data_IF_428187272729
#
_entry.id   IF_428187272729
#
_cell.length_a   1.000
_cell.length_b   1.000
_cell.length_c   1.000
_cell.angle_alpha   90.00
_cell.angle_beta   90.00
_cell.angle_gamma   90.00
#
_symmetry.space_group_name_H-M   'P 1'
#
loop_
_entity.id
_entity.type
_entity.pdbx_description
1 polymer ?
#
# COMPACT_ATOMS: atom_id res chain seq x y z
N UNK A 1 23.33 19.53 -11.55
CA UNK A 1 22.12 19.89 -12.22
C UNK A 1 21.06 18.53 -12.08
N UNK A 2 19.88 18.06 -11.50
CA UNK A 2 18.98 16.94 -11.29
C UNK A 2 18.13 17.22 -12.17
N UNK A 3 18.55 16.47 -13.47
CA UNK A 3 16.92 16.35 -14.42
C UNK A 3 15.72 16.21 -13.72
N UNK A 4 14.93 16.75 -13.55
CA UNK A 4 13.47 15.76 -13.11
C UNK A 4 12.60 15.56 -14.31
N UNK A 5 12.53 13.88 -14.00
CA UNK A 5 11.03 13.76 -15.36
C UNK A 5 10.12 13.17 -14.81
N UNK A 6 9.31 13.37 -15.80
CA UNK A 6 7.45 13.38 -15.56
C UNK A 6 7.50 11.59 -15.74
N UNK A 7 6.94 11.32 -14.24
CA UNK A 7 6.87 9.68 -14.75
C UNK A 7 5.19 9.59 -14.51
N UNK A 8 4.75 8.61 -14.72
CA UNK A 8 3.04 8.34 -14.63
C UNK A 8 3.12 6.65 -14.71
N UNK A 9 2.78 6.29 -13.12
CA UNK A 9 2.81 4.57 -12.69
C UNK A 9 1.09 4.63 -12.32
N UNK A 10 0.49 3.54 -12.42
CA UNK A 10 -0.55 3.01 -12.46
C UNK A 10 -0.35 1.70 -11.87
N UNK A 11 -1.25 0.75 -11.03
CA UNK A 11 -1.08 -0.34 -10.23
C UNK A 11 -1.91 -0.81 -9.85
N UNK A 12 -2.15 -1.96 -9.39
CA UNK A 12 -3.16 -3.03 -8.12
C UNK A 12 -2.48 -3.46 -7.24
N UNK A 13 -3.33 -2.65 -5.83
CA UNK A 13 -1.90 -3.70 -4.63
C UNK A 13 -3.21 -4.04 -3.54
N UNK A 14 -2.87 -5.13 -2.65
CA UNK A 14 -3.73 -5.21 -1.86
C UNK A 14 -3.63 -4.20 -0.55
N UNK A 15 -4.66 -4.28 0.01
CA UNK A 15 -4.62 -3.01 1.19
C UNK A 15 -5.25 -4.23 2.64
N UNK A 16 -3.71 -3.75 3.56
CA UNK A 16 -3.64 -4.02 4.53
C UNK A 16 -3.26 -3.76 5.62
N UNK A 17 -4.18 -4.16 6.66
CA UNK A 17 -4.13 -3.41 8.26
C UNK A 17 -2.79 -4.44 8.82
N UNK A 18 -1.54 -3.42 9.37
CA UNK A 18 -0.97 -4.08 10.29
C UNK A 18 -1.04 -3.46 11.84
N UNK A 19 -1.51 -4.28 12.49
CA UNK A 19 -2.22 -4.15 14.36
C UNK A 19 -0.75 -3.67 15.20
N UNK A 20 0.81 -4.07 14.44
CA UNK A 20 1.68 -3.51 15.07
C UNK A 20 2.31 -2.71 14.87
N UNK A 21 1.61 -1.81 13.82
CA UNK A 21 2.49 -0.86 13.62
C UNK A 21 1.00 0.57 13.34
N UNK A 22 -0.04 0.21 13.74
CA UNK A 22 -1.11 0.36 13.73
C UNK A 22 -1.32 1.65 12.37
N UNK A 23 -0.73 0.47 10.87
CA UNK A 23 -0.59 1.34 9.93
C UNK A 23 -1.28 0.90 9.11
N UNK A 24 -1.26 1.52 7.49
CA UNK A 24 -2.43 0.48 6.40
C UNK A 24 -1.40 0.74 5.29
N UNK A 25 -1.11 -0.49 4.82
CA UNK A 25 -0.16 -0.66 3.53
C UNK A 25 -0.66 -1.10 2.49
N UNK A 26 0.04 -1.00 1.39
CA UNK A 26 -0.18 -1.32 0.13
C UNK A 26 0.61 -2.25 0.14
N UNK A 27 0.57 -3.59 -0.13
CA UNK A 27 1.07 -5.18 -0.08
C UNK A 27 0.90 -5.60 -1.09
N UNK A 28 1.90 -6.52 -2.04
CA UNK A 28 1.32 -7.51 -3.31
C UNK A 28 1.49 -6.25 -4.35
N UNK A 29 2.08 -4.90 -4.13
CA UNK A 29 2.06 -3.86 -5.45
C UNK A 29 2.22 -4.73 -6.76
N UNK A 30 1.45 -4.44 -7.66
CA UNK A 30 1.72 -4.72 -9.11
C UNK A 30 1.19 -3.52 -10.21
N UNK A 31 2.41 -3.25 -10.97
CA UNK A 31 2.23 -2.38 -11.50
C UNK A 31 2.06 -2.66 -12.98
N UNK A 32 1.07 -2.16 -13.64
CA UNK A 32 0.17 -2.36 -14.94
C UNK A 32 -0.21 -1.39 -15.99
N UNK A 33 0.68 -0.16 -15.77
CA UNK A 33 1.20 1.17 -17.11
C UNK A 33 2.50 1.72 -16.01
N UNK A 34 3.27 1.54 -16.86
CA UNK A 34 4.40 2.90 -16.24
C UNK A 34 4.87 3.28 -17.83
N UNK A 35 4.71 4.78 -17.82
CA UNK A 35 5.22 5.42 -19.01
C UNK A 35 5.97 6.52 -18.30
N UNK A 36 7.31 6.54 -18.72
CA UNK A 36 8.35 7.48 -18.29
C UNK A 36 8.84 8.23 -19.52
N UNK A 37 8.70 9.51 -19.65
CA UNK A 37 8.97 10.55 -20.75
C UNK A 37 10.90 10.50 -20.98
N UNK A 38 11.03 9.38 -21.57
CA UNK A 38 12.78 9.26 -21.66
C UNK A 38 12.31 8.94 -23.34
N UNK A 39 13.74 10.39 -23.61
CA UNK A 39 14.24 9.53 -25.50
C UNK A 39 15.23 8.30 -25.13
N UNK A 40 15.44 7.46 -24.17
CA UNK A 40 16.29 6.64 -24.23
C UNK A 40 16.12 5.54 -23.42
N UNK A 41 15.20 4.34 -24.37
CA UNK A 41 14.25 3.61 -23.56
C UNK A 41 15.26 2.17 -22.49
N UNK A 42 16.66 1.94 -22.74
CA UNK A 42 17.12 1.29 -21.75
C UNK A 42 17.31 2.03 -20.02
N UNK A 43 17.14 3.14 -19.97
CA UNK A 43 17.30 3.54 -18.89
C UNK A 43 15.76 3.43 -17.87
N UNK A 44 15.14 3.56 -18.64
CA UNK A 44 13.23 3.72 -18.15
C UNK A 44 13.45 2.00 -17.62
N UNK A 45 13.80 0.62 -18.38
CA UNK A 45 13.81 -0.51 -18.12
C UNK A 45 14.41 -0.84 -16.26
N UNK A 46 15.59 -0.16 -16.38
CA UNK A 46 16.03 -0.53 -15.18
C UNK A 46 15.91 0.67 -14.01
N UNK A 47 15.12 1.89 -14.39
CA UNK A 47 14.88 2.87 -13.12
C UNK A 47 13.54 1.89 -12.89
N UNK A 48 13.02 0.96 -13.89
CA UNK A 48 11.34 0.64 -13.32
C UNK A 48 11.12 -0.77 -12.03
N UNK A 49 12.41 -1.59 -12.86
CA UNK A 49 13.42 -3.02 -12.15
C UNK A 49 13.27 -2.31 -10.44
N UNK A 50 14.06 -1.44 -10.60
CA UNK A 50 14.35 -0.58 -9.23
C UNK A 50 13.05 -0.28 -8.14
N UNK A 51 12.36 0.47 -8.92
CA UNK A 51 11.14 1.44 -8.29
C UNK A 51 9.75 0.29 -7.95
N UNK A 52 10.16 -0.92 -8.77
CA UNK A 52 9.10 -1.70 -8.53
C UNK A 52 9.86 -2.81 -6.92
N UNK A 53 10.79 -3.05 -7.61
CA UNK A 53 11.13 -3.58 -6.04
C UNK A 53 10.59 -2.78 -4.75
N UNK A 54 11.15 -1.43 -5.13
CA UNK A 54 11.25 -0.42 -3.73
C UNK A 54 9.60 -0.69 -3.60
N UNK A 55 8.83 -0.02 -4.72
CA UNK A 55 7.13 0.16 -3.95
C UNK A 55 6.56 -1.35 -3.63
N UNK A 56 6.44 -2.36 -4.61
CA UNK A 56 5.94 -3.42 -4.44
C UNK A 56 6.10 -4.31 -2.47
N UNK A 57 6.74 -3.73 -1.71
CA UNK A 57 7.35 -4.28 -0.71
C UNK A 57 6.51 -3.79 0.43
N UNK A 58 6.40 -2.53 0.74
CA UNK A 58 5.74 -1.77 1.97
C UNK A 58 5.52 -0.68 1.34
N UNK A 59 4.11 0.04 0.49
CA UNK A 59 3.82 1.69 0.67
C UNK A 59 3.27 1.68 2.07
N UNK A 60 3.34 2.79 3.03
CA UNK A 60 2.37 3.27 3.74
C UNK A 60 1.45 4.17 3.07
N UNK A 61 0.22 3.92 3.23
CA UNK A 61 -0.64 4.85 3.08
C UNK A 61 -0.83 5.64 4.13
N UNK A 62 -1.47 5.02 5.31
CA UNK A 62 -2.02 5.97 6.77
C UNK A 62 -1.41 5.00 7.90
N UNK A 63 -0.75 5.94 8.45
CA UNK A 63 -0.58 5.29 9.88
C UNK A 63 -1.34 6.38 10.59
N UNK A 64 -2.15 5.37 12.05
CA UNK A 64 -3.07 5.97 12.92
C UNK A 64 -2.07 6.30 14.09
N UNK A 65 -2.26 7.51 14.97
CA UNK A 65 -2.00 7.89 16.33
C UNK A 65 -2.44 6.52 17.29
N UNK A 66 -1.73 6.29 18.12
CA UNK A 66 -2.25 5.04 19.29
C UNK A 66 -3.15 5.49 19.96
N UNK A 67 -3.50 7.21 19.92
CA UNK A 67 -4.31 7.91 20.83
C UNK A 67 -5.43 7.58 20.38
N UNK A 68 -6.06 7.23 18.69
CA UNK A 68 -6.96 6.99 17.93
C UNK A 68 -7.67 6.37 18.47
N UNK A 69 -8.99 6.38 18.96
CA UNK A 69 -10.85 5.43 18.79
C UNK A 69 -10.64 4.48 18.31
N UNK A 70 -9.70 4.79 16.98
CA UNK A 70 -9.72 3.78 16.03
C UNK A 70 -8.91 2.37 16.09
N UNK A 71 -7.87 2.77 16.78
CA UNK A 71 -6.40 2.01 17.10
C UNK A 71 -7.11 1.06 18.18
N UNK A 72 -7.58 1.94 19.35
CA UNK A 72 -8.45 0.85 20.39
C UNK A 72 -9.44 -0.39 20.51
N UNK A 73 -10.60 0.46 18.84
CA UNK A 73 -11.04 -0.34 18.32
C UNK A 73 -11.01 -1.80 17.33
N UNK A 74 -9.64 -1.44 16.66
CA UNK A 74 -9.02 -2.88 15.47
C UNK A 74 -8.38 -3.64 16.15
N UNK A 75 -7.66 -2.58 17.57
CA UNK A 75 -6.22 -3.62 18.00
C UNK A 75 -6.71 -5.20 18.95
N UNK A 76 -5.99 -6.16 18.79
CA UNK A 76 -6.09 -7.30 18.81
C UNK A 76 -7.01 -7.61 18.41
N UNK A 77 -7.70 -7.48 17.02
CA UNK A 77 -9.11 -8.04 16.27
C UNK A 77 -8.05 -8.40 14.86
N UNK A 78 -8.33 -9.41 14.30
CA UNK A 78 -8.24 -9.71 12.82
C UNK A 78 -9.17 -9.32 11.87
N UNK A 79 -8.44 -8.14 11.10
CA UNK A 79 -9.22 -7.33 10.10
C UNK A 79 -8.54 -7.17 8.95
N UNK A 80 -9.61 -7.25 8.04
CA UNK A 80 -9.84 -7.49 6.49
C UNK A 80 -9.92 -6.03 6.12
N UNK A 81 -9.40 -5.54 5.05
CA UNK A 81 -9.76 -3.95 4.67
C UNK A 81 -9.87 -4.30 3.32
N UNK A 82 -11.10 -3.67 2.96
CA UNK A 82 -11.34 -3.78 1.27
C UNK A 82 -12.05 -2.27 1.32
N UNK A 83 -11.30 -1.76 -0.09
CA UNK A 83 -11.66 -0.45 -0.98
C UNK A 83 -13.33 -0.69 -1.52
N UNK A 84 -13.85 0.26 -1.14
CA UNK A 84 -15.11 -0.19 -2.04
C UNK A 84 -15.64 1.76 -2.31
N UNK A 85 -15.78 1.90 -3.47
CA UNK A 85 -16.31 2.99 -3.96
C UNK A 85 -15.34 4.38 -3.33
N UNK A 86 -14.29 4.20 -3.35
CA UNK A 86 -13.01 5.16 -2.74
C UNK A 86 -13.22 4.94 -1.29
N UNK A 87 -13.92 4.15 -0.40
CA UNK A 87 -13.68 4.17 0.94
C UNK A 87 -13.53 3.08 1.17
N UNK A 88 -12.57 3.00 2.49
CA UNK A 88 -11.52 2.28 3.27
C UNK A 88 -13.05 1.37 3.84
N UNK A 89 -13.35 0.19 3.97
CA UNK A 89 -14.24 -0.29 5.02
C UNK A 89 -13.16 -1.83 5.65
N UNK A 90 -13.58 -1.91 7.01
CA UNK A 90 -12.75 -2.63 7.92
C UNK A 90 -13.85 -3.69 8.74
N UNK A 91 -13.32 -5.05 7.90
CA UNK A 91 -14.23 -6.55 8.48
C UNK A 91 -13.58 -6.67 9.23
N UNK A 92 -14.52 -7.03 10.58
CA UNK A 92 -13.90 -8.04 11.55
C UNK A 92 -14.29 -8.94 11.18
N UNK A 93 -12.96 -10.17 11.38
CA UNK A 93 -13.12 -11.59 11.62
C UNK A 93 -14.40 -12.04 12.65
N UNK A 94 -14.46 -12.88 12.82
CA UNK A 94 -15.51 -13.33 14.23
C UNK A 94 -14.40 -13.78 15.12
N UNK A 95 -14.36 -13.77 16.36
CA UNK A 95 -13.81 -14.33 17.61
C UNK A 95 -14.15 -15.47 17.20
N UNK A 96 -12.82 -16.51 17.33
CA UNK A 96 -12.76 -17.82 17.55
C UNK A 96 -13.15 -18.12 19.09
N UNK A 97 -14.15 -19.00 19.29
CA UNK A 97 -14.80 -19.47 19.84
C UNK A 97 -13.90 -19.66 21.24
N UNK A 98 -13.84 -19.26 22.47
CA UNK A 98 -12.70 -19.56 23.52
C UNK A 98 -13.19 -20.82 24.20
N UNK A 99 -12.64 -21.65 23.95
CA UNK A 99 -12.31 -22.77 24.26
C UNK A 99 -12.00 -23.38 25.63
#
# INVERSE_FOLDING_TARGET
>A
MIDRLPMFISGTANLVYEGEESAFYFRNTRLVEVNVDFSMHFFEELVMENMIKGLINNLIIIRLEDSSPMVKEINGRNVDVVAVAGILQLMYSPRAPSQ
#
